data_IF_111575476569
#
_entry.id   IF_111575476569
#
_cell.length_a   1.000
_cell.length_b   1.000
_cell.length_c   1.000
_cell.angle_alpha   90.00
_cell.angle_beta   90.00
_cell.angle_gamma   90.00
#
_symmetry.space_group_name_H-M   'P 1'
#
loop_
_entity.id
_entity.type
_entity.pdbx_description
1 polymer ?
#
# COMPACT_ATOMS: atom_id res chain seq x y z
N UNK A 1 -1.01 53.88 -30.58
CA UNK A 1 -0.91 53.46 -29.74
C UNK A 1 0.19 52.28 -29.18
N UNK A 2 1.31 52.50 -29.37
CA UNK A 2 2.30 51.06 -29.19
C UNK A 2 2.66 50.98 -27.98
N UNK A 3 2.28 49.65 -27.68
CA UNK A 3 2.52 49.17 -26.10
C UNK A 3 3.96 48.93 -26.21
N UNK A 4 4.96 49.88 -24.76
CA UNK A 4 5.64 49.82 -25.02
C UNK A 4 6.43 48.53 -24.32
N UNK A 5 7.58 48.02 -24.97
CA UNK A 5 8.41 47.12 -24.68
C UNK A 5 8.69 46.33 -23.32
N UNK A 6 8.61 47.46 -22.32
CA UNK A 6 8.49 47.70 -20.81
C UNK A 6 7.15 46.57 -20.40
N UNK A 7 6.22 46.90 -20.79
CA UNK A 7 4.83 46.27 -20.74
C UNK A 7 4.76 44.94 -20.21
N UNK A 8 5.74 44.72 -21.78
CA UNK A 8 5.57 43.30 -22.13
C UNK A 8 6.58 42.35 -21.45
N UNK A 9 7.92 43.02 -21.10
CA UNK A 9 8.58 42.02 -20.02
C UNK A 9 8.08 41.81 -18.74
N UNK A 10 7.06 42.98 -18.08
CA UNK A 10 6.57 42.77 -16.45
C UNK A 10 5.85 42.07 -17.46
N UNK A 11 4.73 41.87 -18.12
CA UNK A 11 3.40 41.26 -17.83
C UNK A 11 4.25 39.19 -18.46
N UNK A 12 5.19 39.13 -18.90
CA UNK A 12 5.65 38.01 -18.56
C UNK A 12 6.83 37.53 -17.54
N UNK A 13 7.66 38.44 -16.90
CA UNK A 13 7.29 38.11 -15.85
C UNK A 13 6.67 37.69 -14.27
N UNK A 14 5.12 38.41 -14.63
CA UNK A 14 4.45 38.65 -13.46
C UNK A 14 3.63 36.87 -13.85
N UNK A 15 2.99 36.72 -15.03
CA UNK A 15 2.69 35.21 -15.78
C UNK A 15 3.75 34.06 -14.97
N UNK A 16 4.82 34.55 -15.37
CA UNK A 16 6.05 33.40 -15.31
C UNK A 16 6.22 33.31 -13.55
N UNK A 17 6.15 34.30 -12.77
CA UNK A 17 6.31 34.11 -11.17
C UNK A 17 4.74 33.26 -10.92
N UNK A 18 3.55 33.37 -11.09
CA UNK A 18 2.26 32.87 -10.59
C UNK A 18 2.23 31.64 -10.94
N UNK A 19 3.34 31.08 -12.48
CA UNK A 19 3.27 29.85 -12.88
C UNK A 19 3.72 28.97 -11.51
N UNK A 20 4.91 29.45 -11.42
CA UNK A 20 6.32 28.85 -10.37
C UNK A 20 4.92 28.97 -9.08
N UNK A 21 4.55 29.85 -8.80
CA UNK A 21 3.86 29.54 -7.44
C UNK A 21 3.26 28.71 -7.50
N UNK A 22 1.95 28.44 -8.33
CA UNK A 22 1.22 27.48 -8.51
C UNK A 22 1.75 26.72 -8.64
N UNK A 23 2.77 25.95 -9.64
CA UNK A 23 4.02 24.66 -9.43
C UNK A 23 4.28 24.67 -7.99
N UNK A 24 4.65 25.57 -7.00
CA UNK A 24 5.33 25.33 -5.78
C UNK A 24 3.99 24.92 -4.87
N UNK A 25 3.21 25.52 -4.62
CA UNK A 25 1.97 24.94 -4.07
C UNK A 25 1.55 23.90 -4.33
N UNK A 26 1.37 23.27 -5.96
CA UNK A 26 0.60 21.86 -5.69
C UNK A 26 2.05 21.05 -5.25
N UNK A 27 3.52 21.15 -6.00
CA UNK A 27 4.28 19.68 -5.22
C UNK A 27 4.12 19.91 -3.41
N UNK A 28 3.76 20.90 -3.22
CA UNK A 28 4.05 20.71 -1.47
C UNK A 28 2.46 20.39 -1.19
N UNK A 29 1.28 20.48 -1.73
CA UNK A 29 0.19 19.83 -1.41
C UNK A 29 0.20 18.28 -2.20
N UNK A 30 1.31 18.15 -2.68
CA UNK A 30 1.03 16.29 -3.39
C UNK A 30 2.37 15.67 -2.33
N UNK A 31 3.29 16.66 -1.87
CA UNK A 31 4.20 16.23 -0.82
C UNK A 31 3.75 15.80 0.48
N UNK A 32 2.96 16.67 1.04
CA UNK A 32 1.89 16.78 2.03
C UNK A 32 0.66 15.15 1.89
N UNK A 33 0.26 15.09 0.75
CA UNK A 33 -0.67 14.25 0.76
C UNK A 33 0.31 12.95 0.72
N UNK A 34 1.49 12.74 0.36
CA UNK A 34 2.02 10.98 0.00
C UNK A 34 2.70 11.09 1.58
N UNK A 35 2.70 11.98 2.30
CA UNK A 35 3.60 11.89 3.62
C UNK A 35 2.44 11.94 4.31
N UNK A 36 1.07 12.29 4.62
CA UNK A 36 0.10 11.68 5.26
C UNK A 36 -0.15 10.55 5.05
N UNK A 37 -0.61 9.65 3.80
CA UNK A 37 -0.59 8.38 3.35
C UNK A 37 0.16 7.85 3.90
N UNK A 38 1.67 7.96 3.71
CA UNK A 38 2.87 7.06 4.82
C UNK A 38 2.78 6.78 5.76
N UNK A 39 2.07 7.63 6.57
CA UNK A 39 2.02 7.70 8.16
C UNK A 39 0.95 6.96 8.79
N UNK A 40 -0.37 7.19 7.48
CA UNK A 40 -1.50 6.01 7.86
C UNK A 40 -1.13 4.70 7.78
N UNK A 41 -0.48 4.43 6.84
CA UNK A 41 -0.16 3.09 5.90
C UNK A 41 0.71 2.28 7.46
N UNK A 42 2.03 3.58 8.14
CA UNK A 42 2.40 2.86 9.22
C UNK A 42 1.73 2.82 10.36
N UNK A 43 0.84 3.85 10.73
CA UNK A 43 0.26 3.56 12.19
C UNK A 43 -0.94 2.12 11.66
N UNK A 44 -1.30 1.78 11.04
CA UNK A 44 -2.53 1.12 10.66
C UNK A 44 -1.62 -0.36 10.99
N UNK A 45 0.09 -0.43 10.47
CA UNK A 45 0.55 -1.57 10.58
C UNK A 45 0.85 -1.80 12.30
N UNK A 46 1.27 -0.91 13.17
CA UNK A 46 1.86 -0.68 14.15
C UNK A 46 0.35 -1.16 15.03
N UNK A 47 -0.92 -0.68 14.37
CA UNK A 47 -2.33 -1.25 15.04
C UNK A 47 -2.15 -2.80 15.45
N UNK A 48 -1.79 -3.47 13.83
CA UNK A 48 -2.01 -4.78 13.60
C UNK A 48 -0.68 -5.46 13.71
N UNK A 49 0.06 -5.07 14.35
CA UNK A 49 1.34 -5.98 15.19
C UNK A 49 0.86 -5.96 16.56
N UNK A 50 0.38 -4.39 17.08
CA UNK A 50 -0.31 -5.05 18.70
C UNK A 50 -1.39 -5.82 18.73
N UNK A 51 -2.33 -5.94 17.51
CA UNK A 51 -3.39 -7.12 17.70
C UNK A 51 -2.79 -8.22 17.65
N UNK A 52 -2.02 -8.95 16.82
CA UNK A 52 -1.35 -10.06 16.52
C UNK A 52 -0.29 -10.18 17.44
N UNK A 53 0.15 -9.13 18.33
CA UNK A 53 1.13 -9.98 19.48
C UNK A 53 0.24 -10.04 20.71
N UNK A 54 -1.18 -9.63 20.84
CA UNK A 54 -1.90 -10.25 21.79
C UNK A 54 -2.57 -11.33 21.41
N UNK A 55 -2.63 -11.66 20.73
CA UNK A 55 -3.22 -13.13 19.53
C UNK A 55 -1.92 -14.34 19.42
N UNK A 56 -1.08 -14.80 20.51
CA UNK A 56 -0.44 -15.96 21.13
C UNK A 56 -0.67 -17.39 19.87
N UNK A 57 -1.47 -17.27 18.21
CA UNK A 57 -1.50 -18.00 17.75
C UNK A 57 -0.72 -17.78 15.95
N UNK A 58 -0.32 -18.96 15.26
CA UNK A 58 0.05 -19.10 14.09
C UNK A 58 -0.23 -18.02 13.24
N UNK A 59 -1.96 -17.73 13.78
CA UNK A 59 -2.77 -16.91 13.01
C UNK A 59 -2.37 -15.38 13.02
N UNK A 60 -1.63 -15.05 14.18
CA UNK A 60 -0.99 -13.66 14.79
C UNK A 60 0.03 -13.66 13.65
N UNK A 61 1.24 -14.70 13.25
CA UNK A 61 2.17 -14.36 12.40
C UNK A 61 1.73 -13.90 11.03
N UNK A 62 0.83 -14.86 10.42
CA UNK A 62 0.11 -14.81 9.21
C UNK A 62 -0.67 -13.08 8.76
N UNK A 63 -1.17 -12.57 9.75
CA UNK A 63 -1.70 -11.55 10.11
C UNK A 63 -0.69 -10.13 9.95
N UNK A 64 0.68 -10.56 10.84
CA UNK A 64 1.44 -9.50 10.47
C UNK A 64 2.48 -9.47 9.26
N UNK A 65 2.73 -10.59 8.88
CA UNK A 65 3.42 -10.09 7.49
C UNK A 65 2.49 -9.97 6.38
N UNK A 66 1.37 -10.21 6.38
CA UNK A 66 0.00 -9.83 5.57
C UNK A 66 0.20 -7.57 5.56
N UNK A 67 -0.10 -7.36 6.77
CA UNK A 67 -0.25 -6.51 7.39
C UNK A 67 0.94 -5.37 6.74
N UNK A 68 2.31 -6.01 7.25
CA UNK A 68 3.69 -5.27 6.36
C UNK A 68 3.95 -5.50 5.24
N UNK A 69 3.64 -6.31 4.19
CA UNK A 69 3.16 -6.50 2.76
C UNK A 69 2.12 -5.62 2.15
N UNK A 70 1.27 -5.21 2.98
CA UNK A 70 0.38 -4.35 2.76
C UNK A 70 0.89 -3.11 2.97
N UNK A 71 1.36 -2.82 3.62
CA UNK A 71 1.96 -1.45 4.42
C UNK A 71 3.63 -0.90 2.95
N UNK A 72 4.07 -1.96 2.48
CA UNK A 72 4.96 -2.13 1.82
C UNK A 72 4.66 -1.41 0.53
N UNK A 73 3.65 -2.04 0.02
CA UNK A 73 2.88 -2.25 -1.39
C UNK A 73 2.66 -0.47 -1.66
N UNK A 74 1.67 -0.53 -0.57
CA UNK A 74 1.17 1.33 -0.14
C UNK A 74 2.12 2.14 -0.32
N UNK A 75 3.03 1.72 0.53
CA UNK A 75 4.32 2.66 0.35
C UNK A 75 4.75 3.20 -0.95
N UNK A 76 4.82 1.85 -1.38
CA UNK A 76 5.33 1.97 -2.73
C UNK A 76 4.82 2.55 -3.89
N UNK A 77 3.41 2.31 -3.37
CA UNK A 77 2.22 2.49 -4.71
C UNK A 77 2.32 4.27 -4.64
N UNK A 78 2.11 4.56 -3.57
CA UNK A 78 1.89 6.13 -3.08
C UNK A 78 3.24 6.95 -3.71
N UNK A 79 4.37 6.67 -3.29
CA UNK A 79 5.94 6.84 -4.10
C UNK A 79 6.28 6.84 -5.49
N UNK A 80 5.80 6.17 -5.93
CA UNK A 80 5.56 6.35 -7.30
C UNK A 80 5.12 6.95 -7.92
N UNK A 81 3.46 7.19 -8.04
CA UNK A 81 2.94 7.90 -7.65
C UNK A 81 2.94 9.18 -7.80
N UNK A 82 3.55 9.80 -6.39
CA UNK A 82 4.46 11.00 -5.83
C UNK A 82 5.62 11.64 -7.06
N UNK A 83 6.08 10.65 -7.33
CA UNK A 83 7.40 10.89 -8.44
C UNK A 83 7.22 11.28 -9.79
N UNK A 84 5.49 10.57 -10.41
CA UNK A 84 5.48 10.27 -11.13
C UNK A 84 4.59 12.13 -11.89
N UNK A 85 3.53 12.17 -10.79
CA UNK A 85 3.30 13.81 -10.53
C UNK A 85 4.17 14.51 -10.74
N UNK A 86 5.51 14.35 -9.98
CA UNK A 86 6.89 15.49 -9.84
C UNK A 86 6.89 15.71 -11.15
N UNK A 87 7.51 14.39 -12.27
CA UNK A 87 7.85 14.34 -13.36
C UNK A 87 6.66 15.04 -14.50
N UNK A 88 5.34 15.08 -14.00
CA UNK A 88 4.17 15.13 -14.75
C UNK A 88 4.84 16.65 -15.73
N UNK A 89 4.42 16.71 -17.44
CA UNK A 89 4.57 18.03 -18.15
C UNK A 89 3.48 18.61 -18.25
N UNK A 90 2.25 17.77 -18.43
CA UNK A 90 0.52 18.36 -18.85
C UNK A 90 -0.05 17.72 -18.03
N UNK A 91 -1.08 18.03 -17.27
CA UNK A 91 -2.39 18.14 -16.21
C UNK A 91 -3.12 17.27 -16.69
N UNK A 92 -3.21 16.86 -17.82
CA UNK A 92 -4.15 15.60 -18.73
C UNK A 92 -3.52 14.08 -18.39
N UNK A 93 -2.13 14.29 -18.00
CA UNK A 93 -1.16 13.20 -17.73
C UNK A 93 -1.97 12.19 -16.22
N UNK A 94 -2.46 13.21 -15.21
CA UNK A 94 -3.07 12.96 -14.49
C UNK A 94 -3.94 12.31 -13.79
N UNK A 95 -5.05 12.04 -15.05
CA UNK A 95 -6.10 10.69 -15.08
C UNK A 95 -5.80 9.75 -15.50
N UNK A 96 -4.05 9.52 -16.22
CA UNK A 96 -3.32 8.58 -16.31
C UNK A 96 -2.81 7.83 -15.27
N UNK A 97 -2.03 8.65 -14.35
CA UNK A 97 -1.34 8.04 -13.20
C UNK A 97 -2.65 7.73 -12.15
N UNK A 98 -3.67 8.75 -12.37
CA UNK A 98 -4.57 8.06 -11.18
C UNK A 98 -5.13 6.74 -11.60
N UNK A 99 -5.62 6.44 -12.74
CA UNK A 99 -5.60 4.91 -13.07
C UNK A 99 -4.74 4.24 -13.30
N UNK A 100 -3.55 4.21 -12.78
CA UNK A 100 -2.37 3.74 -12.76
C UNK A 100 -1.97 3.40 -11.30
N UNK A 101 -2.50 4.18 -10.22
CA UNK A 101 -2.19 3.80 -8.87
C UNK A 101 -4.00 3.33 -8.44
N UNK A 102 -4.59 3.48 -8.57
CA UNK A 102 -5.95 2.89 -8.50
C UNK A 102 -5.58 1.37 -8.98
N UNK A 103 -5.36 1.20 -9.67
CA UNK A 103 -5.58 -0.31 -10.64
C UNK A 103 -4.24 -0.97 -10.14
N UNK A 104 -3.11 -0.56 -9.23
CA UNK A 104 -1.99 -0.76 -8.49
C UNK A 104 -2.78 -1.17 -7.49
N UNK A 105 -3.34 -0.69 -7.21
CA UNK A 105 -4.28 -0.59 -5.52
C UNK A 105 -5.05 -1.81 -5.68
N UNK A 106 -5.70 -2.09 -6.51
CA UNK A 106 -6.90 -3.17 -6.97
C UNK A 106 -6.38 -4.68 -6.83
N UNK A 107 -5.03 -4.34 -7.92
CA UNK A 107 -4.10 -5.53 -7.67
C UNK A 107 -3.23 -6.36 -6.06
N UNK A 108 -2.62 -5.30 -5.41
CA UNK A 108 -2.63 -5.29 -4.29
C UNK A 108 -3.78 -5.93 -2.96
N UNK A 109 -4.98 -5.73 -3.18
CA UNK A 109 -6.15 -6.30 -2.88
C UNK A 109 -6.40 -7.73 -3.32
N UNK A 110 -6.28 -7.88 -4.36
CA UNK A 110 -6.62 -9.46 -4.77
C UNK A 110 -5.71 -10.04 -4.68
N UNK A 111 -4.29 -9.88 -4.68
CA UNK A 111 -3.33 -10.70 -4.31
C UNK A 111 -3.62 -10.55 -2.59
N UNK A 112 -3.24 -9.59 -2.31
CA UNK A 112 -4.44 -9.71 -0.96
C UNK A 112 -5.17 -10.54 -0.79
N UNK A 113 -6.04 -10.76 -0.87
CA UNK A 113 -7.40 -12.19 -0.77
C UNK A 113 -6.33 -13.00 -1.02
N UNK A 114 -6.37 -13.49 -2.31
CA UNK A 114 -5.73 -14.75 -2.76
C UNK A 114 -5.19 -15.65 -1.74
N UNK A 115 -3.89 -14.97 -1.27
CA UNK A 115 -3.01 -15.53 -0.70
C UNK A 115 -3.42 -15.79 1.20
N UNK A 116 -4.38 -14.96 1.41
CA UNK A 116 -4.84 -15.17 3.48
C UNK A 116 -6.16 -16.13 2.23
N UNK A 117 -6.53 -16.45 1.44
CA UNK A 117 -7.99 -17.52 1.12
C UNK A 117 -6.73 -18.94 1.22
N UNK A 118 -5.74 -18.91 0.74
CA UNK A 118 -4.63 -20.13 0.63
C UNK A 118 -3.95 -20.41 1.76
N UNK A 119 -3.81 -19.39 2.71
CA UNK A 119 -2.76 -19.51 4.01
C UNK A 119 -3.78 -19.87 5.27
N UNK A 120 -5.12 -19.64 4.68
CA UNK A 120 -6.49 -20.65 5.64
C UNK A 120 -6.27 -21.83 5.50
N UNK A 121 -6.47 -21.96 3.89
CA UNK A 121 -7.02 -23.30 3.76
C UNK A 121 -5.90 -24.82 4.03
N UNK A 122 -4.73 -24.04 4.11
CA UNK A 122 -3.53 -24.83 4.37
C UNK A 122 -3.14 -25.01 5.74
N UNK A 123 -3.30 -23.85 6.57
CA UNK A 123 -3.78 -23.78 8.16
C UNK A 123 -4.42 -25.16 8.38
N UNK A 124 -5.84 -25.21 8.20
CA UNK A 124 -6.78 -25.92 7.74
C UNK A 124 -6.43 -27.43 7.61
N UNK A 125 -6.01 -27.71 6.48
CA UNK A 125 -5.59 -28.81 6.25
C UNK A 125 -4.38 -29.54 7.06
N UNK A 126 -3.37 -28.79 7.47
CA UNK A 126 -2.17 -29.30 8.22
C UNK A 126 -2.98 -29.35 9.78
N UNK A 127 -3.66 -28.90 10.30
CA UNK A 127 -4.18 -29.14 11.25
C UNK A 127 -5.35 -30.59 11.83
N UNK A 128 -5.89 -31.34 10.21
CA UNK A 128 -6.96 -31.80 9.94
C UNK A 128 -5.83 -32.90 9.91
N UNK A 129 -4.68 -33.25 9.36
CA UNK A 129 -3.77 -34.05 9.10
C UNK A 129 -3.18 -34.26 10.42
N UNK A 130 -2.26 -33.34 11.15
CA UNK A 130 -1.99 -33.76 12.67
C UNK A 130 -3.10 -34.09 13.48
N UNK A 131 -4.36 -33.95 13.57
CA UNK A 131 -5.42 -35.09 14.38
C UNK A 131 -5.60 -36.23 13.67
N UNK A 132 -5.74 -36.91 12.71
CA UNK A 132 -5.86 -38.07 11.67
C UNK A 132 -4.27 -38.86 12.10
N UNK A 133 -2.98 -38.42 12.11
CA UNK A 133 -1.61 -38.73 12.67
C UNK A 133 -1.91 -39.35 14.01
N UNK A 134 -2.21 -38.03 15.02
CA UNK A 134 -2.69 -38.74 16.12
C UNK A 134 -3.28 -39.88 16.97
N UNK A 135 -4.50 -39.71 15.94
CA UNK A 135 -5.52 -40.45 16.08
C UNK A 135 -5.08 -42.37 15.54
N UNK A 136 -4.28 -42.04 14.27
CA UNK A 136 -3.96 -43.45 14.02
C UNK A 136 -2.90 -43.81 14.70
N UNK A 137 -1.68 -42.85 15.52
CA UNK A 137 -0.87 -43.37 16.76
C UNK A 137 -1.50 -44.24 17.76
N UNK A 138 -2.71 -43.05 18.22
CA UNK A 138 -3.12 -43.49 19.24
C UNK A 138 -3.67 -44.79 19.18
N UNK A 139 -4.46 -45.22 18.24
CA UNK A 139 -4.92 -46.66 17.44
C UNK A 139 -3.95 -47.90 17.64
N UNK A 140 -2.39 -47.02 17.04
CA UNK A 140 -1.28 -48.39 16.83
C UNK A 140 -1.06 -48.55 18.97
N UNK A 141 -1.00 -47.68 19.28
CA UNK A 141 -0.19 -48.17 20.63
C UNK A 141 -1.12 -48.81 21.84
N UNK A 142 -2.71 -48.59 21.51
CA UNK A 142 -3.77 -49.61 22.34
C UNK A 142 -3.72 -50.89 21.32
N UNK A 143 -3.22 -51.03 20.07
CA UNK A 143 -3.22 -52.31 19.48
C UNK A 143 -1.63 -53.48 19.75
N UNK A 144 -0.69 -52.96 20.12
CA UNK A 144 0.59 -52.90 20.70
C UNK A 144 0.52 -53.12 22.07
N UNK A 145 -0.76 -53.03 22.97
CA UNK A 145 -1.00 -53.38 24.39
C UNK A 145 -1.91 -53.93 24.83
N UNK A 146 -2.39 -54.76 24.04
CA UNK A 146 -3.70 -55.80 24.00
C UNK A 146 -2.89 -56.95 23.83
#
# INVERSE_FOLDING_TARGET
MAKRPTDFAQQNTERAIEVTNYSLTWMREIAERNLSQSRAALEDFLTITRKAADGMDHQGNVIRERSMSFMEETLSNSFDFAEKLLHMREPQELAGLQSEFVSRQAQVIGDQTKELGQSIMQGATEATKATLRETAESSRRQSAAA
#
